data_IF_215804116406
#
_entry.id   IF_215804116406
#
_cell.length_a   1.000
_cell.length_b   1.000
_cell.length_c   1.000
_cell.angle_alpha   90.00
_cell.angle_beta   90.00
_cell.angle_gamma   90.00
#
_symmetry.space_group_name_H-M   'P 1'
#
loop_
_entity.id
_entity.type
_entity.pdbx_description
1 polymer ?
#
# COMPACT_ATOMS: atom_id res chain seq x y z
N UNK A 1 -6.94 -11.99 -4.63
CA UNK A 1 -6.92 -11.01 -3.41
C UNK A 1 -5.13 -10.93 -4.00
N UNK A 2 -3.86 -11.36 -4.84
CA UNK A 2 -3.26 -11.36 -5.11
C UNK A 2 -3.07 -10.06 -6.05
N UNK A 3 -4.14 -10.37 -7.12
CA UNK A 3 -4.68 -9.57 -8.71
C UNK A 3 -4.82 -8.27 -7.58
N UNK A 4 -5.35 -8.20 -6.75
CA UNK A 4 -5.81 -7.01 -6.44
C UNK A 4 -4.53 -6.03 -5.72
N UNK A 5 -3.74 -6.73 -5.16
CA UNK A 5 -2.39 -6.29 -4.91
C UNK A 5 -1.73 -6.06 -5.91
N UNK A 6 -1.37 -6.52 -7.08
CA UNK A 6 -0.64 -6.35 -8.27
C UNK A 6 -1.70 -5.20 -8.85
N UNK A 7 -2.67 -4.72 -8.90
CA UNK A 7 -3.40 -3.47 -9.00
C UNK A 7 -2.78 -2.50 -8.65
N UNK A 8 -2.61 -2.41 -7.04
CA UNK A 8 -2.11 -1.59 -6.39
C UNK A 8 -0.98 -0.76 -6.35
N UNK A 9 -0.06 -2.20 -6.70
CA UNK A 9 1.18 -1.95 -7.13
C UNK A 9 1.67 -1.61 -7.74
N UNK A 10 1.30 -2.27 -9.12
CA UNK A 10 0.64 -1.30 -10.46
C UNK A 10 0.48 0.47 -10.68
N UNK A 11 -0.60 0.49 -10.01
CA UNK A 11 -0.72 1.59 -9.99
C UNK A 11 0.17 2.80 -8.94
N UNK A 12 1.05 2.38 -7.92
CA UNK A 12 1.93 2.86 -7.37
C UNK A 12 3.04 3.08 -8.17
N UNK A 13 3.71 1.92 -8.71
CA UNK A 13 4.57 2.07 -9.48
C UNK A 13 4.39 3.00 -11.09
N UNK A 14 3.74 3.09 -11.00
CA UNK A 14 2.74 4.03 -12.55
C UNK A 14 3.02 5.95 -11.98
N UNK A 15 2.86 5.96 -10.37
CA UNK A 15 2.80 7.22 -9.99
C UNK A 15 3.37 7.51 -9.49
N UNK A 16 4.71 6.83 -9.20
CA UNK A 16 5.91 7.17 -8.26
C UNK A 16 7.06 6.92 -9.41
N UNK A 17 7.35 5.69 -9.91
CA UNK A 17 8.29 5.55 -10.96
C UNK A 17 9.38 5.17 -10.39
N UNK A 18 10.94 5.84 -11.04
CA UNK A 18 11.92 5.21 -10.73
C UNK A 18 12.13 5.59 -9.15
N UNK A 19 10.79 6.25 -8.38
CA UNK A 19 11.19 6.12 -6.94
C UNK A 19 10.71 4.76 -6.13
N UNK A 20 10.24 4.37 -6.85
CA UNK A 20 9.55 2.94 -6.25
C UNK A 20 11.13 2.19 -6.18
N UNK A 21 11.34 1.96 -4.87
CA UNK A 21 12.29 0.52 -4.73
C UNK A 21 12.17 -0.60 -5.05
N UNK A 22 10.42 -0.42 -3.98
CA UNK A 22 10.54 -2.02 -3.84
C UNK A 22 9.52 -2.01 -3.10
N UNK A 23 8.86 -3.43 -3.13
CA UNK A 23 7.68 -3.81 -2.23
C UNK A 23 7.91 -4.69 -1.70
N UNK A 24 7.52 -5.08 -0.15
CA UNK A 24 7.30 -6.07 0.72
C UNK A 24 6.10 -6.78 1.03
N UNK A 25 5.70 -7.74 0.44
CA UNK A 25 4.19 -8.60 1.18
C UNK A 25 4.54 -9.33 2.08
N UNK A 26 3.38 -9.25 3.18
CA UNK A 26 3.19 -10.61 3.89
C UNK A 26 1.83 -11.00 3.67
N UNK A 27 1.47 -12.28 3.47
CA UNK A 27 0.00 -12.76 3.59
C UNK A 27 0.24 -13.05 4.91
N UNK A 28 -1.74 -12.83 5.40
CA UNK A 28 -1.42 -13.83 6.21
C UNK A 28 -3.35 -14.00 6.44
N UNK A 29 -3.69 -15.36 6.23
CA UNK A 29 -4.94 -15.99 6.25
C UNK A 29 -5.27 -15.15 4.78
N UNK A 30 -6.42 -14.13 5.38
CA UNK A 30 -7.47 -13.83 4.48
C UNK A 30 -7.01 -11.99 4.29
N UNK A 31 -5.61 -11.65 5.01
CA UNK A 31 -5.10 -10.28 5.24
C UNK A 31 -4.00 -10.27 4.11
N UNK A 32 -3.76 -9.11 3.85
CA UNK A 32 -2.54 -8.37 2.77
C UNK A 32 -1.87 -7.61 3.87
N UNK A 33 -0.39 -7.22 4.07
CA UNK A 33 0.26 -6.69 4.42
C UNK A 33 1.54 -5.31 3.81
N UNK A 34 1.43 -4.46 3.04
CA UNK A 34 2.17 -4.10 2.04
C UNK A 34 3.25 -3.10 2.70
N UNK A 35 4.54 -3.09 2.35
CA UNK A 35 5.51 -2.25 2.71
C UNK A 35 5.81 -1.98 1.50
N UNK A 36 5.70 -0.46 1.36
CA UNK A 36 6.09 0.30 0.27
C UNK A 36 7.32 0.99 0.44
N UNK A 37 8.32 1.13 0.00
CA UNK A 37 9.72 1.38 -0.16
C UNK A 37 10.14 2.23 -1.21
N UNK A 38 9.45 3.86 -0.60
CA UNK A 38 10.09 5.15 -1.83
C UNK A 38 11.50 5.72 -1.51
N UNK A 39 12.54 5.87 -2.38
CA UNK A 39 13.39 6.70 -2.73
C UNK A 39 13.02 8.04 -3.05
N UNK A 40 14.25 8.78 -2.44
CA UNK A 40 14.11 10.28 -2.53
C UNK A 40 12.64 10.88 -2.38
N UNK A 41 11.97 10.57 -1.07
CA UNK A 41 10.89 11.13 -0.15
C UNK A 41 10.91 11.53 0.81
N UNK A 42 11.37 12.74 1.30
CA UNK A 42 11.88 13.25 2.50
C UNK A 42 9.89 13.70 3.21
N UNK A 43 10.41 13.46 4.58
CA UNK A 43 9.19 14.21 5.72
C UNK A 43 7.94 13.59 5.27
N UNK A 44 7.72 12.33 4.72
CA UNK A 44 5.75 11.88 4.69
C UNK A 44 5.56 11.82 6.34
N UNK A 45 4.54 12.67 6.48
CA UNK A 45 3.86 12.91 7.89
C UNK A 45 2.93 11.56 8.16
N UNK A 46 2.68 11.23 9.61
CA UNK A 46 1.87 9.93 9.84
C UNK A 46 0.35 9.92 9.01
N UNK A 47 0.01 11.02 8.83
CA UNK A 47 -1.46 11.61 8.31
C UNK A 47 -0.93 11.37 6.70
N UNK A 48 0.03 11.77 6.12
CA UNK A 48 0.09 11.89 4.71
C UNK A 48 0.42 10.18 4.07
N UNK A 49 1.03 9.22 5.36
CA UNK A 49 0.90 7.90 4.96
C UNK A 49 -0.69 7.34 4.51
N UNK A 50 -1.19 7.89 5.89
CA UNK A 50 -2.95 7.17 5.29
C UNK A 50 -3.51 7.42 4.77
N UNK A 51 -3.29 8.54 4.02
CA UNK A 51 -3.89 9.59 2.71
C UNK A 51 -3.55 9.19 1.62
N UNK A 52 -1.78 9.17 0.93
CA UNK A 52 -1.45 8.73 0.22
C UNK A 52 -2.17 6.78 -0.38
N UNK A 53 -2.01 5.88 0.96
CA UNK A 53 -2.35 4.74 0.96
C UNK A 53 -4.19 4.56 0.65
N UNK A 54 -4.90 5.06 1.45
CA UNK A 54 -6.38 5.32 1.13
C UNK A 54 -6.75 5.62 -0.56
N UNK A 55 -5.86 6.96 -0.90
CA UNK A 55 -6.06 7.07 -2.53
C UNK A 55 -5.70 5.92 -2.95
N UNK A 56 -4.94 5.15 -3.30
CA UNK A 56 -4.49 4.00 -3.82
C UNK A 56 -5.58 2.88 -3.64
N UNK A 57 -5.71 2.46 -2.46
CA UNK A 57 -6.99 1.81 -1.94
C UNK A 57 -8.17 2.00 -2.78
N UNK A 58 -8.75 3.47 -2.63
CA UNK A 58 -9.73 3.62 -3.04
C UNK A 58 -9.96 3.30 -4.91
N UNK A 59 -9.18 4.12 -5.52
CA UNK A 59 -8.72 3.52 -6.82
C UNK A 59 -9.26 2.26 -7.53
N UNK A 60 -8.44 1.27 -6.14
CA UNK A 60 -8.40 -0.06 -6.72
C UNK A 60 -9.97 -0.35 -6.48
N UNK A 61 -10.72 -0.05 -5.92
CA UNK A 61 -11.93 -0.58 -5.41
C UNK A 61 -12.79 -0.33 -6.94
N UNK A 62 -12.21 0.44 -7.66
CA UNK A 62 -12.98 0.19 -8.96
C UNK A 62 -12.85 -0.23 -10.39
N UNK A 63 -11.80 -1.52 -9.29
CA UNK A 63 -10.96 -2.07 -10.82
C UNK A 63 -12.44 -3.99 -10.74
N UNK A 64 -12.39 -4.59 -11.54
CA UNK A 64 -12.85 -6.09 -11.93
C UNK A 64 -12.83 -6.64 -10.56
N UNK A 65 -11.72 -6.83 -10.60
CA UNK A 65 -10.89 -8.10 -9.90
C UNK A 65 -11.38 -7.36 -8.36
N UNK A 66 -11.40 -6.37 -7.57
CA UNK A 66 -11.87 -5.94 -6.42
C UNK A 66 -13.52 -6.08 -6.27
N UNK A 67 -14.09 -6.05 -7.61
CA UNK A 67 -15.71 -6.41 -7.24
C UNK A 67 -15.64 -7.32 -7.34
N UNK A 68 -15.32 -8.44 -7.80
CA UNK A 68 -15.36 -9.84 -7.99
C UNK A 68 -15.27 -10.26 -6.61
N UNK A 69 -14.08 -9.96 -6.24
CA UNK A 69 -13.65 -10.69 -5.13
C UNK A 69 -15.04 -10.37 -3.67
N UNK A 70 -15.43 -9.09 -3.53
CA UNK A 70 -16.30 -8.83 -2.87
C UNK A 70 -17.35 -9.44 -3.35
N UNK A 71 -18.08 -9.71 -4.63
CA UNK A 71 -19.38 -10.30 -4.72
C UNK A 71 -19.18 -12.04 -4.23
N UNK A 72 -18.12 -12.52 -4.20
CA UNK A 72 -17.74 -14.08 -4.07
C UNK A 72 -17.59 -14.11 -2.27
N UNK A 73 -16.77 -13.16 -1.90
CA UNK A 73 -16.14 -13.02 -0.57
C UNK A 73 -17.48 -12.56 0.42
N UNK A 74 -18.17 -11.67 0.07
CA UNK A 74 -19.46 -10.38 0.38
C UNK A 74 -19.15 -9.80 1.79
N UNK A 75 -17.10 -9.01 1.48
CA UNK A 75 -16.91 -8.56 2.31
C UNK A 75 -15.53 -7.94 1.88
N UNK A 76 -15.06 -6.67 1.88
CA UNK A 76 -13.78 -6.02 1.35
C UNK A 76 -12.52 -6.99 1.55
N UNK A 77 -11.39 -6.74 0.86
CA UNK A 77 -10.02 -7.72 0.62
C UNK A 77 -9.42 -6.53 2.14
N UNK A 78 -9.36 -7.65 3.01
CA UNK A 78 -8.40 -6.25 3.86
C UNK A 78 -6.96 -6.38 4.00
N UNK A 79 -6.69 -5.36 3.11
CA UNK A 79 -5.27 -5.07 2.56
C UNK A 79 -5.17 -3.57 3.71
N UNK A 80 -3.77 -4.11 4.00
CA UNK A 80 -2.83 -2.85 4.67
C UNK A 80 -1.74 -2.26 4.05
N UNK A 81 -1.47 -1.00 4.66
CA UNK A 81 -0.17 -0.78 3.36
C UNK A 81 0.51 -0.11 4.46
N UNK A 82 2.04 0.41 3.92
CA UNK A 82 2.38 1.50 5.31
C UNK A 82 3.99 1.78 3.93
N UNK A 83 3.72 3.18 3.86
CA UNK A 83 4.52 3.77 3.11
C UNK A 83 6.19 4.30 3.87
N UNK A 84 7.19 4.10 3.33
CA UNK A 84 8.81 4.35 3.73
C UNK A 84 9.47 5.10 3.12
N UNK A 85 10.22 5.71 3.90
CA UNK A 85 11.72 5.99 2.84
C UNK A 85 12.51 5.44 4.04
N UNK A 86 13.63 5.09 3.29
CA UNK A 86 14.93 4.90 3.90
C UNK A 86 15.32 5.32 4.49
N UNK A 87 15.37 7.22 4.27
CA UNK A 87 16.07 8.74 4.55
C UNK A 87 15.42 8.47 6.19
N UNK A 88 13.84 8.07 6.29
CA UNK A 88 13.38 8.44 7.53
C UNK A 88 13.67 7.15 8.56
N UNK A 89 14.22 6.42 8.01
CA UNK A 89 14.50 5.06 9.20
C UNK A 89 16.09 5.82 9.64
N UNK A 90 16.73 6.34 8.97
CA UNK A 90 18.32 6.70 9.18
C UNK A 90 17.98 7.71 9.90
N UNK A 91 16.39 8.59 10.16
CA UNK A 91 16.71 9.39 10.97
C UNK A 91 16.03 9.18 12.32
N UNK A 92 15.62 7.46 12.93
CA UNK A 92 15.35 7.04 13.53
C UNK A 92 13.63 7.63 13.99
N UNK A 93 12.96 8.02 12.70
CA UNK A 93 11.72 8.56 13.24
C UNK A 93 10.46 6.80 13.35
N UNK A 94 10.07 7.13 14.73
CA UNK A 94 9.00 5.84 14.98
C UNK A 94 8.22 5.64 13.89
N UNK A 95 8.18 4.43 13.15
CA UNK A 95 7.22 4.15 12.47
C UNK A 95 5.55 3.44 12.92
N UNK A 96 4.71 4.08 13.20
CA UNK A 96 3.50 3.63 13.42
C UNK A 96 2.95 3.51 12.80
N UNK A 97 2.31 1.93 12.95
CA UNK A 97 1.12 1.24 12.44
C UNK A 97 -0.20 1.44 12.62
N UNK A 98 -1.15 2.27 12.29
CA UNK A 98 -2.21 2.17 12.60
C UNK A 98 -2.82 0.91 12.01
N UNK A 99 -3.18 0.54 12.73
CA UNK A 99 -4.54 -0.85 12.54
C UNK A 99 -5.72 -0.75 12.49
#
# INVERSE_FOLDING_TARGET
MLDIIDNIMEDILDWYQEKVKGFLIYLEKEKAYLLIVLDNVDMISFVARGEIWNFFLERTTRTAEFRNFVKQKKRGPEIFGVILSPNEIAYHIPITVLM
#
